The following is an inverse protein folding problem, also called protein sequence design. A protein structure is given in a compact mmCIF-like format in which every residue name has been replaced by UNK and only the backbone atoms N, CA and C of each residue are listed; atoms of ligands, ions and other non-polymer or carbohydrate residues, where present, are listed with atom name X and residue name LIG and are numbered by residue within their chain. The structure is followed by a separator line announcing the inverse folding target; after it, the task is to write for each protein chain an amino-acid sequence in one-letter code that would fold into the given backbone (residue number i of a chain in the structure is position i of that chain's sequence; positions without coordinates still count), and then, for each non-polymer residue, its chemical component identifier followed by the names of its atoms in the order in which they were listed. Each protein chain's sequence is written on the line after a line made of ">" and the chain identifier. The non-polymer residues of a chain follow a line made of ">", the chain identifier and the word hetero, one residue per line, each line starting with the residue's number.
data_IF_503961609767
#
_entry.id   IF_503961609767
#
_cell.length_a   1.000
_cell.length_b   1.000
_cell.length_c   1.000
_cell.angle_alpha   90.00
_cell.angle_beta   90.00
_cell.angle_gamma   90.00
#
_symmetry.space_group_name_H-M   'P 1'
#
loop_
_entity.id
_entity.type
_entity.pdbx_description
1 polymer ?
#
# COMPACT_ATOMS: atom_id res chain seq x y z
N UNK A 1 11.55 3.50 -2.83
CA UNK A 1 12.99 3.36 -2.56
C UNK A 1 13.64 3.73 -1.38
N UNK A 2 12.74 5.34 -0.53
CA UNK A 2 13.51 5.81 0.42
C UNK A 2 13.31 4.37 1.68
N UNK A 3 12.19 3.71 2.09
CA UNK A 3 12.47 3.01 3.00
C UNK A 3 14.10 1.64 3.05
N UNK A 4 14.02 1.07 1.77
CA UNK A 4 15.28 0.30 1.40
C UNK A 4 16.46 1.20 1.21
N UNK A 5 16.79 2.52 1.14
CA UNK A 5 18.00 2.86 1.66
C UNK A 5 17.67 3.67 2.98
N UNK A 6 16.72 3.92 4.02
CA UNK A 6 16.66 4.13 5.68
C UNK A 6 17.11 2.25 5.75
N UNK A 7 17.20 1.66 5.54
CA UNK A 7 17.75 -0.11 5.75
C UNK A 7 19.11 -0.01 4.79
N UNK A 8 19.92 1.07 4.69
CA UNK A 8 21.24 0.31 3.86
C UNK A 8 21.01 -0.52 3.37
N UNK A 9 20.05 -0.57 2.22
CA UNK A 9 19.62 -1.67 1.13
C UNK A 9 19.61 -0.84 -0.04
N UNK A 10 20.30 -1.85 -1.32
CA UNK A 10 20.12 -1.51 -2.44
C UNK A 10 19.34 -2.87 -2.89
N UNK A 11 18.45 -2.39 -3.51
CA UNK A 11 17.11 -3.20 -4.65
C UNK A 11 17.59 -3.06 -5.84
N UNK A 12 17.76 -4.08 -6.66
CA UNK A 12 17.70 -4.67 -7.73
C UNK A 12 16.27 -4.72 -8.81
N UNK A 13 16.00 -3.30 -9.26
CA UNK A 13 14.22 -4.04 -9.99
C UNK A 13 15.10 -4.87 -11.67
N UNK A 14 14.14 -5.92 -11.31
CA UNK A 14 14.17 -7.01 -12.26
C UNK A 14 13.22 -6.75 -13.02
N UNK A 15 12.16 -5.82 -13.08
CA UNK A 15 10.74 -5.85 -13.53
C UNK A 15 10.08 -4.76 -13.13
N UNK A 16 9.23 -3.84 -13.93
CA UNK A 16 8.59 -2.99 -13.73
C UNK A 16 7.19 -2.84 -14.75
N UNK A 17 6.19 -2.56 -14.06
CA UNK A 17 4.61 -2.76 -14.06
C UNK A 17 3.92 -1.75 -13.45
N UNK A 18 3.16 -0.85 -14.52
CA UNK A 18 1.88 0.37 -13.31
C UNK A 18 0.80 -0.46 -12.73
N UNK A 19 0.81 -1.47 -13.35
CA UNK A 19 -0.34 -1.74 -12.58
C UNK A 19 -0.25 -2.99 -11.41
N UNK A 20 -0.86 -3.17 -9.83
CA UNK A 20 -0.82 -3.69 -9.14
C UNK A 20 -1.42 -5.41 -9.70
N UNK A 21 -2.44 -5.72 -10.07
CA UNK A 21 -2.55 -7.08 -10.61
C UNK A 21 -1.95 -7.34 -11.51
N UNK A 22 -0.93 -6.74 -11.92
CA UNK A 22 0.07 -7.10 -13.45
C UNK A 22 1.62 -7.70 -12.78
N UNK A 23 1.46 -6.96 -11.42
CA UNK A 23 3.01 -7.16 -10.48
C UNK A 23 2.13 -8.49 -9.92
N UNK A 24 1.24 -9.10 -9.23
CA UNK A 24 0.84 -9.98 -8.57
C UNK A 24 0.53 -11.00 -9.50
N UNK A 25 0.11 -11.25 -10.80
CA UNK A 25 0.30 -12.10 -12.04
C UNK A 25 1.40 -12.18 -11.97
N UNK A 26 3.02 -11.29 -12.24
CA UNK A 26 4.25 -11.82 -12.46
C UNK A 26 5.07 -12.61 -10.95
N UNK A 27 4.72 -12.25 -9.84
CA UNK A 27 4.77 -13.10 -8.66
C UNK A 27 4.56 -14.62 -8.45
N UNK A 28 3.04 -14.46 -9.02
CA UNK A 28 2.13 -15.57 -9.15
C UNK A 28 3.21 -16.47 -10.21
N UNK A 29 3.65 -16.05 -11.48
CA UNK A 29 4.03 -17.17 -12.16
C UNK A 29 6.12 -17.19 -12.04
N UNK A 30 6.54 -16.40 -10.80
CA UNK A 30 7.99 -16.76 -10.31
C UNK A 30 8.83 -16.34 -10.81
N UNK A 31 8.14 -14.78 -11.65
CA UNK A 31 9.12 -14.03 -11.96
C UNK A 31 9.92 -13.25 -10.80
N UNK A 32 9.32 -13.30 -9.81
CA UNK A 32 10.32 -12.36 -8.53
C UNK A 32 9.73 -12.51 -7.20
N UNK A 33 9.98 -11.15 -6.57
CA UNK A 33 8.73 -10.79 -5.65
C UNK A 33 8.96 -9.81 -5.43
N UNK A 34 7.52 -8.77 -5.18
CA UNK A 34 7.38 -7.59 -4.88
C UNK A 34 7.05 -6.80 -3.32
N UNK A 35 7.29 -5.74 -3.24
CA UNK A 35 7.11 -5.27 -2.15
C UNK A 35 6.00 -4.15 -2.40
N UNK A 36 4.39 -4.36 -1.55
CA UNK A 36 3.23 -3.57 -1.52
C UNK A 36 2.99 -3.26 -0.73
N UNK A 37 2.30 -1.96 -0.29
CA UNK A 37 1.28 -1.55 0.43
C UNK A 37 0.36 -2.66 0.93
N UNK A 38 0.09 -2.38 2.17
CA UNK A 38 -1.08 -3.46 3.16
C UNK A 38 -2.80 -3.20 1.94
N UNK A 39 -3.14 -1.58 2.34
CA UNK A 39 -3.99 -1.00 1.44
C UNK A 39 -4.57 -1.42 0.20
N UNK A 40 -5.39 -1.75 -0.68
CA UNK A 40 -5.56 -1.75 -1.68
C UNK A 40 -5.54 -3.18 -2.38
N UNK A 41 -5.02 -4.06 -1.42
CA UNK A 41 -4.33 -5.21 -1.71
C UNK A 41 -6.03 -6.32 -2.26
N UNK A 42 -5.99 -7.23 -2.50
CA UNK A 42 -7.20 -8.29 -2.97
C UNK A 42 -7.27 -8.97 -1.56
N UNK A 43 -8.47 -8.97 -1.13
CA UNK A 43 -8.95 -10.33 -0.15
C UNK A 43 -8.57 -11.23 -0.17
N UNK A 44 -8.15 -11.84 -1.70
CA UNK A 44 -7.46 -13.14 -1.70
C UNK A 44 -6.47 -12.79 -2.21
N UNK A 45 -5.28 -13.49 -2.28
CA UNK A 45 -4.13 -13.65 -3.20
C UNK A 45 -4.14 -15.30 -3.64
N UNK A 46 -4.07 -15.06 -4.81
CA UNK A 46 -3.87 -16.79 -5.43
C UNK A 46 -2.55 -16.66 -6.24
N UNK A 47 -2.10 -17.89 -5.81
CA UNK A 47 -0.27 -17.93 -6.72
C UNK A 47 0.57 -17.38 -5.54
N UNK A 48 0.10 -16.21 -4.66
CA UNK A 48 1.10 -15.59 -3.80
C UNK A 48 1.14 -15.37 -2.45
N UNK A 49 2.14 -15.64 -1.79
CA UNK A 49 1.93 -15.48 -0.12
C UNK A 49 2.56 -14.02 0.28
N UNK A 50 2.32 -13.69 1.02
CA UNK A 50 1.83 -12.19 2.15
C UNK A 50 3.17 -12.66 2.82
N UNK A 51 3.95 -11.86 3.15
CA UNK A 51 5.29 -11.40 3.84
C UNK A 51 5.25 -10.23 4.68
N UNK A 52 4.81 -10.06 6.17
CA UNK A 52 5.09 -8.98 6.84
C UNK A 52 6.62 -8.63 6.54
N UNK A 53 6.82 -7.15 6.65
CA UNK A 53 8.14 -6.90 6.23
C UNK A 53 8.33 -6.68 7.98
N UNK A 54 9.74 -6.99 8.16
CA UNK A 54 10.44 -6.53 9.91
C UNK A 54 11.39 -5.73 9.83
N UNK A 55 11.82 -4.98 10.48
CA UNK A 55 10.59 -4.37 11.09
C UNK A 55 9.55 -3.60 10.08
N UNK A 56 8.35 -2.87 11.07
CA UNK A 56 7.12 -2.85 9.95
C UNK A 56 7.55 -1.58 9.56
N UNK A 57 7.32 -1.29 8.22
CA UNK A 57 7.43 -0.07 7.45
C UNK A 57 6.36 0.64 7.20
N UNK A 58 5.94 1.33 8.00
CA UNK A 58 4.07 2.21 7.63
C UNK A 58 4.47 3.27 6.71
N UNK A 59 3.02 3.75 6.09
CA UNK A 59 3.05 5.00 5.75
C UNK A 59 2.02 5.73 5.82
N UNK A 60 2.24 6.84 6.22
CA UNK A 60 1.19 7.84 5.95
C UNK A 60 0.49 8.46 5.12
N UNK A 61 -0.76 7.89 4.95
CA UNK A 61 -1.89 8.85 3.94
C UNK A 61 -2.42 10.09 4.50
N UNK A 62 -2.53 11.14 4.03
CA UNK A 62 -3.24 12.47 3.66
C UNK A 62 -3.66 12.68 2.52
N UNK A 63 -4.64 13.69 3.45
CA UNK A 63 -5.86 14.44 2.62
C UNK A 63 -5.34 15.53 2.21
N UNK A 64 -5.10 16.33 1.62
CA UNK A 64 -4.87 17.82 0.78
C UNK A 64 -6.29 18.21 0.56
N UNK A 65 -6.88 19.10 1.31
CA UNK A 65 -8.04 20.19 0.79
C UNK A 65 -7.66 21.63 1.36
N UNK A 66 -8.25 22.34 0.24
CA UNK A 66 -7.81 24.06 -0.08
C UNK A 66 -8.33 24.48 1.30
N UNK A 67 -7.83 25.72 1.89
CA UNK A 67 -8.18 26.11 3.41
C UNK A 67 -9.34 26.19 3.83
N UNK A 68 -10.18 26.30 2.78
CA UNK A 68 -11.68 26.47 3.44
C UNK A 68 -12.27 25.58 2.37
N UNK A 69 -12.60 24.65 2.48
CA UNK A 69 -13.82 23.53 2.01
C UNK A 69 -14.79 24.02 1.75
N UNK A 70 -15.57 23.74 0.64
CA UNK A 70 -17.13 23.81 0.69
C UNK A 70 -17.57 22.48 1.26
N UNK A 71 -19.28 22.64 1.49
CA UNK A 71 -20.09 21.98 2.73
C UNK A 71 -19.40 20.89 2.53
N UNK A 72 -19.18 19.92 1.06
CA UNK A 72 -19.57 18.44 0.53
C UNK A 72 -18.06 18.31 0.71
N UNK A 73 -17.02 18.57 0.89
CA UNK A 73 -15.62 18.32 1.26
C UNK A 73 -15.51 18.53 2.53
N UNK A 74 -16.18 19.39 3.04
CA UNK A 74 -15.85 19.37 5.00
C UNK A 74 -17.16 18.00 5.34
N UNK A 75 -18.18 18.20 5.00
CA UNK A 75 -19.05 16.76 5.53
C UNK A 75 -17.80 14.61 4.93
N UNK A 76 -17.15 15.42 3.66
CA UNK A 76 -16.02 13.84 3.59
C UNK A 76 -15.35 14.02 4.74
N UNK A 77 -14.40 15.48 4.87
CA UNK A 77 -13.37 15.08 5.92
C UNK A 77 -13.99 14.63 7.11
N UNK A 78 -15.01 15.31 7.49
CA UNK A 78 -15.76 14.39 8.94
C UNK A 78 -15.84 13.31 8.72
N UNK A 79 -16.41 12.52 7.48
CA UNK A 79 -16.41 11.01 7.45
C UNK A 79 -15.50 10.44 7.46
N UNK A 80 -14.05 10.80 7.06
CA UNK A 80 -12.60 10.03 6.70
C UNK A 80 -12.29 10.50 8.29
N UNK A 81 -12.24 11.42 8.71
CA UNK A 81 -11.88 11.32 10.33
C UNK A 81 -12.42 10.67 11.67
N UNK A 82 -13.53 10.15 10.93
CA UNK A 82 -13.72 9.01 11.98
C UNK A 82 -13.61 7.66 11.35
N UNK A 83 -12.29 7.28 12.55
CA UNK A 83 -12.05 5.93 11.58
C UNK A 83 -12.58 4.69 11.98
N UNK A 84 -13.20 4.18 11.33
CA UNK A 84 -14.39 3.12 11.18
C UNK A 84 -13.41 1.83 11.73
N UNK A 85 -13.60 1.25 12.72
CA UNK A 85 -13.14 0.00 13.30
C UNK A 85 -11.83 -0.76 12.06
N UNK A 86 -10.78 -0.77 12.96
CA UNK A 86 -9.15 -1.29 12.04
C UNK A 86 -9.82 -3.05 11.58
N UNK A 87 -10.03 -3.43 10.48
CA UNK A 87 -9.97 -4.80 10.38
C UNK A 87 -9.30 -5.62 10.68
N UNK A 88 -8.99 -6.15 12.33
CA UNK A 88 -7.53 -6.89 12.46
C UNK A 88 -7.25 -7.88 11.71
N UNK A 89 -5.98 -7.71 10.41
CA UNK A 89 -5.13 -8.40 10.11
C UNK A 89 -5.35 -10.16 11.00
N UNK A 90 -6.18 -10.39 10.08
CA UNK A 90 -5.87 -12.38 10.38
C UNK A 90 -4.90 -12.87 9.61
#
# INVERSE_FOLDING_TARGET
>A
MAAARNAGTHLRIAFEAREQAAILAMVAEGLGVSIMPTLGLPSKLHGVVRRPLEPRVPRTLAVAHLPNPGPTALAFLHQIADPAPRKSAR
#
